data_IF_629389643988
#
_entry.id   IF_629389643988
#
_cell.length_a   1.000
_cell.length_b   1.000
_cell.length_c   1.000
_cell.angle_alpha   90.00
_cell.angle_beta   90.00
_cell.angle_gamma   90.00
#
_symmetry.space_group_name_H-M   'P 1'
#
loop_
_entity.id
_entity.type
_entity.pdbx_description
1 polymer ?
#
# COMPACT_ATOMS: atom_id res chain seq x y z
N UNK A 1 -13.40 -28.18 34.00
CA UNK A 1 -14.23 -27.60 32.90
C UNK A 1 -13.68 -28.31 31.82
N UNK A 2 -14.74 -28.90 31.13
CA UNK A 2 -14.44 -29.67 29.41
C UNK A 2 -14.19 -28.43 28.17
N UNK A 3 -12.71 -27.99 28.09
CA UNK A 3 -12.58 -27.31 26.64
C UNK A 3 -13.76 -27.40 25.77
N UNK A 4 -13.56 -26.63 24.96
CA UNK A 4 -14.67 -26.24 23.54
C UNK A 4 -14.68 -27.63 22.97
N UNK A 5 -15.34 -28.23 21.67
CA UNK A 5 -14.93 -29.02 21.06
C UNK A 5 -14.12 -28.56 19.62
N UNK A 6 -13.43 -29.22 19.18
CA UNK A 6 -12.99 -29.28 17.83
C UNK A 6 -13.86 -28.75 16.92
N UNK A 7 -13.57 -27.31 16.18
CA UNK A 7 -14.12 -27.09 15.21
C UNK A 7 -14.35 -27.99 14.02
N UNK A 8 -15.02 -27.75 13.06
CA UNK A 8 -15.62 -28.86 12.09
C UNK A 8 -14.53 -28.36 10.88
N UNK A 9 -13.88 -29.10 10.27
CA UNK A 9 -12.79 -28.85 9.76
C UNK A 9 -13.90 -28.78 8.13
N UNK A 10 -14.08 -27.80 7.39
CA UNK A 10 -14.53 -27.13 6.32
C UNK A 10 -14.23 -28.35 5.27
N UNK A 11 -16.08 -28.84 4.57
CA UNK A 11 -15.75 -29.91 3.37
C UNK A 11 -15.05 -29.78 2.28
N UNK A 12 -13.98 -30.38 2.03
CA UNK A 12 -13.42 -29.81 0.88
C UNK A 12 -14.17 -29.48 -0.44
N UNK A 13 -14.05 -28.36 -1.13
CA UNK A 13 -14.95 -28.11 -2.27
C UNK A 13 -13.82 -28.19 -3.26
N UNK A 14 -14.68 -29.01 -4.36
CA UNK A 14 -14.39 -28.78 -5.57
C UNK A 14 -14.11 -27.68 -6.38
N UNK A 15 -13.27 -26.97 -6.83
CA UNK A 15 -12.90 -25.91 -7.89
C UNK A 15 -12.90 -25.72 -8.85
N UNK A 16 -13.56 -25.98 -10.08
CA UNK A 16 -13.30 -25.75 -11.68
C UNK A 16 -11.80 -25.76 -12.14
N UNK A 17 -11.26 -25.94 -13.12
CA UNK A 17 -10.45 -25.19 -13.27
C UNK A 17 -10.83 -23.86 -14.08
N UNK A 18 -11.53 -23.77 -14.89
CA UNK A 18 -12.24 -22.26 -14.99
C UNK A 18 -12.15 -21.44 -13.65
N UNK A 19 -12.76 -21.42 -12.74
CA UNK A 19 -12.88 -21.00 -11.43
C UNK A 19 -11.46 -20.55 -10.89
N UNK A 20 -10.53 -21.44 -11.21
CA UNK A 20 -8.85 -21.07 -10.62
C UNK A 20 -8.10 -20.25 -12.02
N UNK A 21 -8.62 -20.36 -13.53
CA UNK A 21 -7.61 -19.52 -14.00
C UNK A 21 -8.45 -17.87 -14.09
N UNK A 22 -9.87 -18.13 -13.60
CA UNK A 22 -10.55 -16.50 -13.44
C UNK A 22 -9.48 -16.10 -12.46
N UNK A 23 -9.53 -16.68 -11.21
CA UNK A 23 -8.77 -15.90 -10.11
C UNK A 23 -7.48 -15.81 -10.57
N UNK A 24 -7.00 -16.66 -11.18
CA UNK A 24 -5.52 -16.03 -11.78
C UNK A 24 -5.55 -14.86 -11.81
N UNK A 25 -6.40 -14.77 -13.30
CA UNK A 25 -6.33 -13.47 -14.03
C UNK A 25 -6.40 -12.59 -13.43
N UNK A 26 -7.80 -12.25 -12.70
CA UNK A 26 -7.98 -11.28 -11.46
C UNK A 26 -7.17 -10.86 -10.64
N UNK A 27 -5.95 -11.73 -10.00
CA UNK A 27 -5.36 -11.62 -9.36
C UNK A 27 -4.03 -11.11 -10.31
N UNK A 28 -3.60 -11.46 -11.23
CA UNK A 28 -2.51 -10.93 -12.24
C UNK A 28 -3.03 -9.53 -12.96
N UNK A 29 -4.46 -9.76 -13.07
CA UNK A 29 -5.08 -8.25 -13.52
C UNK A 29 -4.44 -6.27 -11.98
N UNK A 30 -5.44 -7.38 -10.83
CA UNK A 30 -4.72 -6.36 -9.53
C UNK A 30 -3.48 -6.60 -9.85
N UNK A 31 -2.34 -7.01 -9.66
CA UNK A 31 -0.85 -7.23 -9.54
C UNK A 31 -0.47 -5.32 -10.68
N UNK A 32 -0.81 -6.16 -12.28
CA UNK A 32 -0.52 -4.69 -13.07
C UNK A 32 -1.20 -4.14 -13.00
N UNK A 33 -2.41 -3.58 -12.56
CA UNK A 33 -2.94 -2.26 -12.20
C UNK A 33 -1.89 -1.70 -10.53
N UNK A 34 -1.77 -2.28 -10.03
CA UNK A 34 -0.82 -2.04 -8.60
C UNK A 34 0.59 -1.87 -8.85
N UNK A 35 1.05 -2.28 -9.83
CA UNK A 35 2.11 -2.03 -10.29
C UNK A 35 2.37 -0.80 -11.41
N UNK A 36 1.59 -0.61 -11.64
CA UNK A 36 1.06 1.27 -12.23
C UNK A 36 1.38 2.31 -11.37
N UNK A 37 0.94 2.20 -10.17
CA UNK A 37 1.40 2.97 -8.90
C UNK A 37 2.24 2.96 -8.09
N UNK A 38 3.26 1.98 -8.36
CA UNK A 38 4.82 1.89 -8.26
C UNK A 38 5.32 0.59 -7.93
N UNK A 39 6.75 0.75 -8.84
CA UNK A 39 7.55 -0.52 -8.85
C UNK A 39 8.83 -0.08 -8.59
N UNK A 40 9.74 -0.44 -7.44
CA UNK A 40 11.30 -0.16 -7.35
C UNK A 40 11.96 -0.77 -7.07
N UNK A 41 13.27 -1.11 -6.55
CA UNK A 41 14.39 -2.25 -6.01
C UNK A 41 13.24 -2.74 -5.16
N UNK A 42 13.30 -2.26 -4.50
CA UNK A 42 12.81 -3.31 -2.85
C UNK A 42 10.67 -3.55 -2.54
N UNK A 43 10.51 -2.88 -3.39
CA UNK A 43 8.77 -2.82 -3.42
C UNK A 43 8.28 -2.32 -4.07
N UNK A 44 7.38 -3.37 -4.34
CA UNK A 44 5.85 -2.91 -5.03
C UNK A 44 4.93 -2.40 -4.47
N UNK A 45 3.96 -1.76 -5.30
CA UNK A 45 2.42 -1.36 -4.72
C UNK A 45 1.56 -2.53 -5.35
N UNK A 46 0.53 -3.04 -4.39
CA UNK A 46 -0.53 -4.12 -4.14
C UNK A 46 -1.71 -3.90 -3.30
N UNK A 47 -3.13 -4.64 -4.11
CA UNK A 47 -4.09 -4.30 -3.07
C UNK A 47 -4.22 -5.02 -1.77
N UNK A 48 -4.74 -4.54 -0.57
CA UNK A 48 -4.44 -4.76 0.60
C UNK A 48 -6.14 -4.75 1.35
N UNK A 49 -6.20 -5.24 2.62
CA UNK A 49 -7.36 -5.00 3.16
C UNK A 49 -8.18 -3.68 3.32
N UNK A 50 -6.81 -2.49 2.91
CA UNK A 50 -7.68 -1.27 3.32
C UNK A 50 -7.32 -0.26 2.14
N UNK A 51 -7.26 -1.00 0.67
CA UNK A 51 -7.07 -0.52 -0.48
C UNK A 51 -5.99 -0.89 -0.69
N UNK A 52 -5.00 0.55 -1.70
CA UNK A 52 -3.50 -0.05 -1.77
C UNK A 52 -2.62 -0.23 -0.34
N UNK A 53 -1.45 -1.08 -0.82
CA UNK A 53 -0.23 -1.40 -0.23
C UNK A 53 0.89 -1.33 -0.45
N UNK A 54 1.84 -0.91 0.19
CA UNK A 54 3.37 -1.08 -0.01
C UNK A 54 3.51 -2.85 0.41
N UNK A 55 4.33 -3.73 -0.46
CA UNK A 55 4.83 -4.46 -0.31
C UNK A 55 6.31 -4.82 -0.50
N UNK A 56 7.29 -5.79 0.55
CA UNK A 56 8.30 -6.09 -0.10
C UNK A 56 8.49 -6.68 -1.00
N UNK A 57 9.30 -6.55 -2.48
CA UNK A 57 9.40 -7.35 -3.18
C UNK A 57 11.08 -8.60 -2.78
N UNK A 58 11.96 -8.30 -2.50
CA UNK A 58 12.88 -8.67 -1.67
C UNK A 58 13.05 -9.02 -0.24
N UNK A 59 13.36 -10.02 0.63
CA UNK A 59 14.14 -10.19 1.75
C UNK A 59 14.54 -8.95 2.47
N UNK A 60 14.30 -7.77 3.00
CA UNK A 60 14.54 -6.83 3.53
C UNK A 60 15.37 -7.12 4.82
N UNK A 61 16.36 -6.20 5.30
CA UNK A 61 17.05 -6.27 6.71
C UNK A 61 16.92 -4.81 7.67
N UNK A 62 16.92 -5.50 8.66
CA UNK A 62 16.57 -4.41 9.81
C UNK A 62 17.40 -3.72 9.73
N UNK A 63 17.29 -1.28 10.25
CA UNK A 63 17.25 -0.16 9.61
C UNK A 63 17.76 -0.38 7.82
N UNK A 64 17.18 -1.14 6.96
CA UNK A 64 17.08 -0.80 5.55
C UNK A 64 16.40 0.38 5.32
N UNK A 65 16.81 1.28 4.54
CA UNK A 65 16.25 1.97 4.04
C UNK A 65 15.84 1.79 2.58
N UNK A 66 14.46 2.09 2.26
CA UNK A 66 13.40 1.14 1.58
C UNK A 66 13.06 2.57 0.23
N UNK A 67 12.37 3.23 0.67
CA UNK A 67 11.98 4.46 -0.26
C UNK A 67 11.79 5.81 0.86
N UNK A 68 11.51 6.70 0.15
CA UNK A 68 11.66 8.22 0.76
C UNK A 68 10.60 8.60 0.22
N UNK A 69 9.44 9.41 1.57
CA UNK A 69 8.27 9.84 1.20
C UNK A 69 8.65 11.49 0.44
N UNK A 70 8.21 11.23 -0.85
CA UNK A 70 8.23 12.23 -1.78
C UNK A 70 7.11 12.89 -2.33
N UNK A 71 7.39 14.19 -2.21
CA UNK A 71 6.02 15.22 -2.86
C UNK A 71 6.55 16.84 -2.48
N UNK A 72 5.57 17.87 -3.27
CA UNK A 72 5.55 18.71 -2.86
C UNK A 72 5.71 19.60 -1.14
N UNK A 73 6.92 20.00 -0.86
CA UNK A 73 7.02 21.16 0.58
C UNK A 73 6.12 21.75 0.39
N UNK A 74 5.22 22.10 0.97
CA UNK A 74 4.22 22.96 1.08
C UNK A 74 4.20 23.37 2.73
N UNK A 75 4.26 24.50 3.28
CA UNK A 75 3.64 25.39 4.69
C UNK A 75 2.49 24.76 5.20
N UNK A 76 2.51 24.21 6.36
CA UNK A 76 1.28 23.10 7.03
C UNK A 76 -0.08 23.93 6.86
N UNK A 77 0.03 25.89 6.48
CA UNK A 77 -0.57 26.48 6.25
C UNK A 77 -1.71 25.88 4.67
N UNK A 78 -1.07 25.59 3.77
CA UNK A 78 -1.74 25.38 2.72
C UNK A 78 -2.06 24.02 2.90
N UNK A 79 -2.22 23.17 3.84
CA UNK A 79 -2.58 21.73 3.92
C UNK A 79 -4.68 22.15 3.63
N UNK A 80 -4.82 21.63 3.02
CA UNK A 80 -6.45 21.67 2.91
C UNK A 80 -7.10 20.44 3.20
N UNK A 81 -6.81 19.35 2.74
CA UNK A 81 -6.98 17.92 2.28
C UNK A 81 -5.96 17.05 2.30
N UNK A 82 -6.33 15.63 2.32
CA UNK A 82 -5.18 14.86 1.86
C UNK A 82 -5.01 13.80 3.04
N UNK A 83 -4.59 12.53 2.25
CA UNK A 83 -4.41 11.19 3.20
C UNK A 83 -3.27 11.04 3.08
N UNK A 84 -2.22 11.41 2.47
CA UNK A 84 -1.47 11.21 2.09
C UNK A 84 -0.24 12.40 2.66
N UNK A 85 -0.55 13.14 3.62
CA UNK A 85 0.35 13.99 3.84
C UNK A 85 1.25 13.40 5.14
N UNK A 86 2.54 13.89 5.33
CA UNK A 86 3.37 13.82 6.04
C UNK A 86 4.13 14.97 6.75
N UNK A 87 3.51 15.75 7.61
CA UNK A 87 4.21 16.48 8.48
C UNK A 87 5.67 16.07 9.15
N UNK A 88 6.55 17.39 8.40
CA UNK A 88 7.82 17.42 9.12
C UNK A 88 8.58 17.63 10.44
N UNK A 89 8.98 17.07 11.57
CA UNK A 89 9.11 17.06 12.86
C UNK A 89 9.78 18.54 13.04
N UNK A 90 9.38 19.21 14.19
CA UNK A 90 9.91 20.43 14.23
C UNK A 90 9.65 21.87 13.38
N UNK A 91 9.15 21.84 12.48
CA UNK A 91 9.04 22.58 11.17
C UNK A 91 7.22 23.03 10.76
N UNK A 92 6.85 23.53 10.41
CA UNK A 92 5.60 23.92 9.76
C UNK A 92 5.26 23.65 8.50
N UNK A 93 6.35 22.37 7.72
CA UNK A 93 6.15 22.11 6.45
C UNK A 93 5.53 20.91 6.53
N UNK A 94 5.25 20.45 5.46
CA UNK A 94 4.76 18.91 4.99
C UNK A 94 5.38 18.42 3.79
N UNK A 95 5.10 17.55 3.54
CA UNK A 95 4.93 16.66 2.50
C UNK A 95 3.89 16.42 1.78
N UNK A 96 3.37 16.61 0.70
CA UNK A 96 2.07 16.69 0.12
C UNK A 96 2.20 15.53 -0.75
N UNK A 97 2.41 14.11 -0.26
CA UNK A 97 2.91 12.78 -1.23
C UNK A 97 1.78 12.86 -2.17
N UNK A 98 0.78 12.93 -2.50
CA UNK A 98 -0.58 13.14 -3.66
C UNK A 98 -0.47 14.10 -3.85
N UNK A 99 0.04 15.34 -4.07
CA UNK A 99 0.18 16.23 -4.65
C UNK A 99 -1.09 16.73 -4.95
N UNK A 100 -2.28 16.16 -3.63
CA UNK A 100 -3.70 17.37 -3.20
C UNK A 100 -4.17 18.48 -3.43
N UNK A 101 -2.87 19.58 -2.66
CA UNK A 101 -2.75 20.40 -2.45
C UNK A 101 -1.72 21.66 -2.67
N UNK A 102 -0.86 20.84 -3.88
CA UNK A 102 -0.11 21.82 -4.97
C UNK A 102 -0.99 21.98 -5.95
N UNK A 103 -0.39 23.40 -6.73
CA UNK A 103 -1.25 23.42 -7.94
C UNK A 103 -0.79 22.95 -9.39
N UNK A 104 0.81 21.95 -8.65
CA UNK A 104 0.91 21.27 -10.11
C UNK A 104 0.87 19.99 -9.78
N UNK A 105 1.10 18.90 -10.76
CA UNK A 105 1.06 17.55 -10.59
C UNK A 105 2.60 17.02 -10.36
N UNK A 106 3.11 16.39 -9.42
CA UNK A 106 3.97 16.10 -9.47
C UNK A 106 3.59 14.12 -9.86
N UNK A 107 4.86 13.22 -9.86
CA UNK A 107 4.71 12.29 -9.74
C UNK A 107 4.75 11.40 -8.44
N UNK A 108 4.56 10.27 -7.99
CA UNK A 108 3.83 10.34 -6.57
C UNK A 108 4.73 8.79 -6.56
N UNK A 109 5.22 9.01 -4.63
CA UNK A 109 6.37 7.73 -4.74
C UNK A 109 5.34 7.13 -4.53
N UNK A 110 5.87 5.71 -4.42
CA UNK A 110 5.56 4.59 -3.43
C UNK A 110 5.31 4.53 -2.32
N UNK A 111 6.47 5.20 -1.33
CA UNK A 111 5.96 5.22 0.06
C UNK A 111 4.77 5.86 0.50
N UNK A 112 4.03 6.48 -0.18
CA UNK A 112 2.54 7.17 0.13
C UNK A 112 1.54 5.73 0.43
N UNK A 113 1.70 4.71 -0.31
CA UNK A 113 1.05 3.72 -0.14
C UNK A 113 1.42 2.96 1.16
N UNK A 114 2.58 2.80 1.94
CA UNK A 114 2.63 2.49 2.72
C UNK A 114 2.05 2.37 4.20
N UNK A 115 0.83 1.62 4.75
CA UNK A 115 -0.28 1.65 5.41
C UNK A 115 0.28 1.66 7.25
N UNK A 116 -0.86 2.67 7.59
CA UNK A 116 -0.34 2.39 9.20
C UNK A 116 -0.75 1.04 9.82
N UNK A 117 0.40 1.15 10.94
CA UNK A 117 0.11 -0.86 11.58
C UNK A 117 0.39 0.17 13.15
N UNK A 118 -0.57 -0.48 13.98
CA UNK A 118 -0.64 0.45 15.38
C UNK A 118 0.18 -0.60 16.16
#
# INVERSE_FOLDING_TARGET
ARGPPPGSRDEPQYISHVELEEEAARATAVHLTAAAYGLDAFGFVAPSDCGLGLFARVPLRAGQFISEYDGPRLPQRLQVQGQYVLGVPGTSVIIDGACENSPFECERSSAIYANHSL
#
